data_IF_434329943890
#
_entry.id   IF_434329943890
#
_cell.length_a   1.000
_cell.length_b   1.000
_cell.length_c   1.000
_cell.angle_alpha   90.00
_cell.angle_beta   90.00
_cell.angle_gamma   90.00
#
_symmetry.space_group_name_H-M   'P 1'
#
loop_
_entity.id
_entity.type
_entity.pdbx_description
1 polymer ?
#
# COMPACT_ATOMS: atom_id res chain seq x y z
N UNK A 1 9.50 -19.89 -43.05
CA UNK A 1 8.16 -19.23 -42.40
C UNK A 1 7.99 -17.97 -42.42
N UNK A 2 6.66 -17.34 -43.04
CA UNK A 2 6.29 -16.09 -43.23
C UNK A 2 6.94 -15.16 -42.34
N UNK A 3 7.43 -13.75 -42.28
CA UNK A 3 8.14 -12.94 -41.41
C UNK A 3 6.65 -11.99 -40.52
N UNK A 4 5.08 -12.34 -41.58
CA UNK A 4 4.06 -11.43 -41.59
C UNK A 4 3.21 -12.96 -40.41
N UNK A 5 3.72 -13.95 -39.89
CA UNK A 5 2.91 -14.55 -39.02
C UNK A 5 2.19 -14.34 -37.71
N UNK A 6 2.86 -13.09 -37.35
CA UNK A 6 2.23 -12.62 -35.88
C UNK A 6 1.46 -11.77 -35.64
N UNK A 7 1.53 -10.80 -37.27
CA UNK A 7 0.67 -9.63 -37.81
C UNK A 7 -0.43 -10.12 -38.33
N UNK A 8 -0.24 -11.42 -39.32
CA UNK A 8 -1.55 -12.23 -40.19
C UNK A 8 -2.18 -12.24 -38.51
N UNK A 9 -1.39 -12.99 -37.98
CA UNK A 9 -2.79 -13.51 -36.83
C UNK A 9 -3.67 -12.52 -36.61
N UNK A 10 -3.13 -11.67 -35.73
CA UNK A 10 -3.41 -10.14 -35.51
C UNK A 10 -4.58 -9.34 -35.75
N UNK A 11 -4.22 -9.57 -37.37
CA UNK A 11 -5.46 -8.69 -38.47
C UNK A 11 -6.61 -9.86 -38.69
N UNK A 12 -6.39 -11.16 -38.69
CA UNK A 12 -7.35 -12.02 -38.80
C UNK A 12 -8.93 -11.20 -37.88
N UNK A 13 -10.07 -11.40 -38.12
CA UNK A 13 -11.51 -11.13 -38.08
C UNK A 13 -12.03 -11.41 -36.71
N UNK A 14 -11.07 -12.12 -36.11
CA UNK A 14 -11.31 -13.00 -34.69
C UNK A 14 -10.34 -12.24 -33.51
N UNK A 15 -9.63 -11.99 -34.05
CA UNK A 15 -8.26 -11.20 -33.39
C UNK A 15 -7.77 -10.07 -33.11
N UNK A 16 -8.79 -9.30 -34.43
CA UNK A 16 -8.31 -7.69 -34.57
C UNK A 16 -8.89 -7.07 -32.83
N UNK A 17 -7.78 -6.49 -32.76
CA UNK A 17 -8.06 -5.94 -31.43
C UNK A 17 -8.07 -6.23 -30.30
N UNK A 18 -7.73 -7.25 -30.10
CA UNK A 18 -8.10 -8.72 -29.16
C UNK A 18 -7.72 -8.20 -27.77
N UNK A 19 -6.81 -7.17 -28.16
CA UNK A 19 -6.37 -6.52 -26.11
C UNK A 19 -7.00 -5.58 -25.72
N UNK A 20 -8.14 -5.17 -26.89
CA UNK A 20 -8.95 -4.06 -26.15
C UNK A 20 -10.72 -5.31 -25.88
N UNK A 21 -10.28 -6.52 -25.65
CA UNK A 21 -11.63 -7.22 -25.04
C UNK A 21 -11.25 -8.16 -23.41
N UNK A 22 -11.97 -8.16 -23.13
CA UNK A 22 -11.79 -8.52 -21.44
C UNK A 22 -10.69 -9.90 -21.48
N UNK A 23 -10.45 -9.36 -20.41
CA UNK A 23 -9.11 -10.73 -20.03
C UNK A 23 -8.00 -11.43 -21.15
N UNK A 24 -7.56 -9.87 -22.15
CA UNK A 24 -6.81 -9.86 -23.00
C UNK A 24 -5.49 -10.87 -22.90
N UNK A 25 -4.98 -10.59 -21.69
CA UNK A 25 -3.21 -11.01 -20.93
C UNK A 25 -3.74 -12.77 -20.97
N UNK A 26 -4.77 -13.22 -20.72
CA UNK A 26 -4.82 -15.17 -20.59
C UNK A 26 -4.01 -15.05 -22.28
N UNK A 27 -5.30 -14.74 -22.91
CA UNK A 27 -4.74 -14.78 -24.94
C UNK A 27 -3.76 -14.56 -25.02
N UNK A 28 -3.28 -13.51 -24.84
CA UNK A 28 -1.81 -13.20 -25.17
C UNK A 28 -0.70 -13.71 -24.52
N UNK A 29 -0.44 -14.43 -23.19
CA UNK A 29 0.32 -14.95 -22.97
C UNK A 29 0.51 -16.55 -23.48
N UNK A 30 -0.85 -17.22 -23.67
CA UNK A 30 -1.05 -18.06 -24.66
C UNK A 30 0.03 -17.95 -26.17
N UNK A 31 -0.54 -17.06 -26.79
CA UNK A 31 0.04 -16.82 -27.91
C UNK A 31 1.63 -16.66 -28.13
N UNK A 32 2.29 -15.81 -26.99
CA UNK A 32 3.72 -15.51 -26.56
C UNK A 32 4.11 -16.79 -26.40
N UNK A 33 3.66 -17.71 -25.48
CA UNK A 33 4.36 -19.33 -25.86
C UNK A 33 4.47 -20.00 -27.08
N UNK A 34 3.71 -19.45 -27.79
CA UNK A 34 3.82 -20.82 -29.10
C UNK A 34 5.11 -20.06 -30.00
N UNK A 35 6.36 -21.04 -30.12
CA UNK A 35 7.37 -21.18 -30.57
C UNK A 35 7.55 -20.42 -31.98
N UNK A 36 6.33 -20.41 -32.77
CA UNK A 36 5.88 -19.80 -34.17
C UNK A 36 5.73 -18.30 -34.29
N UNK A 37 4.95 -17.90 -32.92
CA UNK A 37 5.22 -16.24 -32.27
C UNK A 37 6.06 -15.78 -32.00
N UNK A 38 7.11 -16.56 -31.23
CA UNK A 38 8.03 -16.20 -30.75
C UNK A 38 9.35 -15.48 -31.75
N UNK A 39 9.54 -16.67 -32.61
CA UNK A 39 9.99 -16.92 -33.91
C UNK A 39 10.16 -15.65 -34.87
N UNK A 40 8.79 -15.12 -34.74
CA UNK A 40 8.10 -14.32 -35.94
C UNK A 40 8.36 -12.86 -35.30
N UNK A 41 8.07 -12.69 -34.17
CA UNK A 41 8.34 -11.56 -33.22
C UNK A 41 10.13 -11.45 -32.96
N UNK A 42 11.04 -12.33 -33.24
CA UNK A 42 12.38 -12.13 -32.73
C UNK A 42 13.12 -11.67 -34.14
N UNK A 43 12.55 -11.70 -35.46
CA UNK A 43 12.96 -11.80 -36.83
C UNK A 43 12.44 -10.24 -37.96
N UNK A 44 11.10 -9.56 -36.51
CA UNK A 44 11.04 -8.49 -37.66
C UNK A 44 10.84 -7.08 -36.48
N UNK A 45 11.05 -6.25 -36.98
CA UNK A 45 11.35 -4.89 -35.98
C UNK A 45 9.50 -4.49 -35.90
N UNK A 46 9.35 -4.73 -36.86
CA UNK A 46 7.53 -4.00 -36.96
C UNK A 46 6.68 -5.06 -35.60
N UNK A 47 7.13 -6.37 -35.94
CA UNK A 47 6.51 -7.69 -34.82
C UNK A 47 7.03 -7.13 -33.87
N UNK A 48 7.79 -6.69 -33.43
CA UNK A 48 8.58 -6.43 -31.95
C UNK A 48 8.04 -5.32 -31.42
N UNK A 49 7.95 -3.71 -32.36
CA UNK A 49 6.92 -2.83 -31.78
C UNK A 49 5.54 -3.34 -31.86
N UNK A 50 4.77 -4.30 -32.40
CA UNK A 50 3.51 -4.52 -32.25
C UNK A 50 3.50 -5.34 -30.73
N UNK A 51 4.23 -6.44 -30.08
CA UNK A 51 4.64 -6.75 -29.30
C UNK A 51 4.52 -5.83 -27.95
N UNK A 52 5.44 -4.96 -27.87
CA UNK A 52 5.27 -3.70 -27.00
C UNK A 52 4.43 -3.11 -27.28
N UNK A 53 4.01 -2.53 -27.97
CA UNK A 53 2.78 -1.89 -27.94
C UNK A 53 1.47 -2.42 -27.25
N UNK A 54 1.16 -4.06 -27.64
CA UNK A 54 0.25 -5.03 -26.89
C UNK A 54 0.28 -4.98 -25.66
N UNK A 55 1.86 -5.18 -24.77
CA UNK A 55 2.07 -5.47 -23.41
C UNK A 55 1.79 -4.42 -22.80
N UNK A 56 2.26 -3.17 -23.26
CA UNK A 56 2.36 -1.83 -22.64
C UNK A 56 0.57 -1.51 -22.32
N UNK A 57 -0.20 -1.54 -23.81
CA UNK A 57 -1.44 -1.42 -23.80
C UNK A 57 -2.10 -2.41 -22.78
N UNK A 58 -1.79 -3.52 -22.55
CA UNK A 58 -2.32 -4.25 -21.55
C UNK A 58 -2.44 -3.80 -20.09
N UNK A 59 -0.91 -4.05 -19.76
CA UNK A 59 -0.25 -2.93 -18.58
C UNK A 59 -0.88 -1.97 -17.91
N UNK A 60 -1.17 -0.66 -19.08
CA UNK A 60 -1.35 0.32 -18.87
C UNK A 60 -2.84 0.81 -18.54
N UNK A 61 -4.00 -0.84 -19.04
CA UNK A 61 -4.93 -1.19 -19.16
C UNK A 61 -5.64 -1.55 -17.50
N UNK A 62 -4.78 -2.41 -17.16
CA UNK A 62 -5.01 -3.45 -15.34
C UNK A 62 -4.64 -2.21 -14.70
N UNK A 63 -3.36 -1.33 -14.92
CA UNK A 63 -3.26 -0.39 -14.19
C UNK A 63 -4.78 0.56 -13.66
N UNK A 64 -5.13 0.97 -14.66
CA UNK A 64 -6.20 1.76 -14.70
C UNK A 64 -7.33 1.05 -14.60
N UNK A 65 -7.71 0.13 -14.81
CA UNK A 65 -8.90 -0.56 -13.99
C UNK A 65 -8.69 -0.78 -12.20
N UNK A 66 -7.35 -1.35 -11.74
CA UNK A 66 -6.84 -1.18 -10.31
C UNK A 66 -7.44 0.08 -9.90
N UNK A 67 -6.48 0.87 -10.66
CA UNK A 67 -6.42 2.46 -9.93
C UNK A 67 -8.14 3.14 -9.76
N UNK A 68 -9.25 2.68 -10.70
CA UNK A 68 -9.83 2.98 -10.33
C UNK A 68 -10.90 2.32 -9.60
N UNK A 69 -10.99 1.15 -9.36
CA UNK A 69 -11.75 0.84 -8.61
C UNK A 69 -11.40 0.49 -7.46
N UNK A 70 -10.03 0.91 -6.96
CA UNK A 70 -9.81 1.50 -5.71
C UNK A 70 -10.84 2.51 -5.52
N UNK A 71 -10.01 3.67 -6.51
CA UNK A 71 -10.91 5.45 -5.65
C UNK A 71 -12.31 4.76 -5.94
N UNK A 72 -13.03 4.17 -6.59
CA UNK A 72 -14.69 4.23 -6.30
C UNK A 72 -14.95 3.14 -5.11
N UNK A 73 -13.99 2.45 -4.39
CA UNK A 73 -14.11 1.83 -2.80
C UNK A 73 -14.20 3.28 -2.00
N UNK A 74 -12.87 4.20 -2.32
CA UNK A 74 -12.26 5.12 -1.53
C UNK A 74 -13.51 5.80 -1.46
N UNK A 75 -14.25 6.43 -2.16
CA UNK A 75 -15.52 7.35 -2.76
C UNK A 75 -16.60 6.65 -1.89
N UNK A 76 -16.46 5.54 -1.55
CA UNK A 76 -17.70 4.69 -1.21
C UNK A 76 -17.64 4.70 0.45
N UNK A 77 -16.46 5.04 1.28
CA UNK A 77 -15.81 5.40 2.59
C UNK A 77 -16.74 6.31 3.03
N UNK A 78 -16.85 6.84 4.35
CA UNK A 78 -16.97 7.49 5.33
C UNK A 78 -16.78 8.31 5.77
N UNK A 79 -16.37 9.17 6.65
CA UNK A 79 -15.75 9.29 7.73
C UNK A 79 -15.87 8.84 8.71
N UNK A 80 -17.17 8.71 8.98
CA UNK A 80 -17.49 7.35 10.38
C UNK A 80 -16.62 6.19 10.19
N UNK A 81 -16.40 5.90 9.12
CA UNK A 81 -15.47 4.42 9.00
C UNK A 81 -14.62 4.98 9.27
N UNK A 82 -13.91 5.58 9.39
CA UNK A 82 -12.20 6.01 10.23
C UNK A 82 -12.41 6.37 12.01
N UNK A 83 -13.79 6.77 11.87
CA UNK A 83 -14.09 7.01 13.88
C UNK A 83 -14.22 5.79 14.93
N UNK A 84 -14.13 4.75 13.84
CA UNK A 84 -13.75 3.40 15.07
C UNK A 84 -12.96 2.46 13.52
N UNK A 85 -11.68 2.47 14.03
CA UNK A 85 -10.49 1.84 13.01
C UNK A 85 -11.07 0.23 13.69
N UNK A 86 -11.65 -0.40 13.75
CA UNK A 86 -11.42 -1.70 14.44
C UNK A 86 -12.21 -2.38 13.61
N UNK A 87 -13.08 -1.85 12.94
CA UNK A 87 -13.71 -2.62 11.29
C UNK A 87 -13.19 -2.59 10.37
N UNK A 88 -11.48 -2.03 10.44
CA UNK A 88 -10.57 -2.25 9.07
C UNK A 88 -9.53 -3.11 9.60
N UNK A 89 -9.51 -3.66 10.90
CA UNK A 89 -8.06 -4.71 11.61
C UNK A 89 -9.40 -6.16 11.83
N UNK A 90 -10.63 -6.19 12.09
CA UNK A 90 -11.74 -7.10 12.55
C UNK A 90 -12.87 -7.17 11.57
N UNK A 91 -12.63 -8.54 10.94
CA UNK A 91 -13.52 -8.59 9.84
C UNK A 91 -15.57 -8.64 10.39
N UNK A 92 -14.96 -8.76 12.17
CA UNK A 92 -16.23 -9.34 12.52
C UNK A 92 -16.83 -8.01 13.31
N UNK A 93 -16.30 -6.63 13.39
CA UNK A 93 -16.18 -5.69 13.48
C UNK A 93 -16.57 -4.40 12.25
N UNK A 94 -16.37 -5.02 10.98
CA UNK A 94 -16.62 -4.54 9.98
C UNK A 94 -17.58 -4.23 9.18
N UNK A 95 -17.98 -3.07 8.59
CA UNK A 95 -19.31 -2.66 8.25
C UNK A 95 -19.04 -2.98 6.98
N UNK A 96 -20.52 -2.50 6.21
CA UNK A 96 -20.50 -3.05 4.97
C UNK A 96 -19.81 -2.39 3.68
N UNK A 97 -19.32 -0.92 4.27
CA UNK A 97 -18.31 -0.35 3.09
C UNK A 97 -16.82 -1.24 3.53
N UNK A 98 -16.83 -1.24 4.94
CA UNK A 98 -15.22 -1.85 5.03
C UNK A 98 -15.44 -3.28 4.57
N UNK A 99 -16.06 -4.06 4.54
CA UNK A 99 -15.97 -5.21 4.03
C UNK A 99 -16.03 -5.25 2.17
N UNK A 100 -17.17 -4.08 1.97
CA UNK A 100 -16.78 -3.71 0.53
C UNK A 100 -15.04 -3.59 -0.46
N UNK A 101 -15.08 -2.92 0.80
CA UNK A 101 -13.35 -2.55 0.18
C UNK A 101 -12.56 -3.43 0.56
N UNK A 102 -12.61 -4.32 1.22
CA UNK A 102 -11.58 -5.58 1.47
C UNK A 102 -11.64 -6.57 0.56
N UNK A 103 -13.29 -7.05 0.13
CA UNK A 103 -13.43 -7.77 -0.78
C UNK A 103 -13.06 -7.16 -2.30
N UNK A 104 -13.47 -6.04 -2.80
CA UNK A 104 -12.91 -5.62 -3.74
C UNK A 104 -11.15 -6.14 -3.90
N UNK A 105 -10.59 -5.69 -2.91
CA UNK A 105 -8.99 -5.64 -2.54
C UNK A 105 -8.50 -7.98 -3.07
N UNK A 106 -9.68 -8.76 -2.16
CA UNK A 106 -9.62 -10.18 -2.61
C UNK A 106 -9.80 -10.18 -3.42
N UNK A 107 -10.96 -9.63 -4.68
CA UNK A 107 -10.76 -10.05 -5.95
C UNK A 107 -10.32 -9.69 -6.95
N UNK A 108 -9.25 -8.07 -6.74
CA UNK A 108 -8.18 -7.59 -7.27
C UNK A 108 -6.83 -8.63 -7.10
N UNK A 109 -6.57 -9.27 -5.93
CA UNK A 109 -5.39 -10.10 -5.31
C UNK A 109 -5.64 -11.45 -5.97
N UNK A 110 -6.87 -12.10 -5.89
CA UNK A 110 -6.93 -13.03 -7.10
C UNK A 110 -6.98 -12.87 -8.45
N UNK A 111 -7.36 -11.97 -8.92
CA UNK A 111 -7.33 -12.04 -10.35
C UNK A 111 -5.65 -11.66 -10.91
N UNK A 112 -4.70 -11.20 -10.16
CA UNK A 112 -3.22 -10.97 -9.97
C UNK A 112 -2.98 -12.55 -9.99
N UNK A 113 -3.00 -13.30 -9.05
CA UNK A 113 -2.62 -14.74 -8.41
C UNK A 113 -3.26 -15.30 -9.78
N UNK A 114 -4.72 -15.53 -10.22
CA UNK A 114 -4.60 -16.61 -11.36
C UNK A 114 -4.09 -15.79 -12.94
N UNK A 115 -4.17 -14.88 -13.05
CA UNK A 115 -3.38 -14.03 -14.48
C UNK A 115 -2.08 -14.51 -14.61
N UNK A 116 -1.85 -15.45 -13.41
CA UNK A 116 -0.13 -15.66 -13.77
C UNK A 116 -0.30 -17.18 -13.21
N UNK A 117 -0.64 -17.48 -12.47
CA UNK A 117 -0.84 -18.73 -12.02
C UNK A 117 -1.63 -20.02 -12.55
N UNK A 118 -2.35 -19.55 -13.76
CA UNK A 118 -3.14 -20.81 -14.70
C UNK A 118 -1.97 -21.21 -15.50
N UNK A 119 -0.79 -20.19 -15.69
CA UNK A 119 0.34 -20.53 -16.12
C UNK A 119 1.50 -21.50 -15.87
N UNK A 120 0.97 -21.93 -14.56
CA UNK A 120 2.16 -23.12 -14.52
C UNK A 120 2.32 -24.51 -15.01
N UNK A 121 1.77 -24.55 -15.83
CA UNK A 121 2.16 -25.45 -16.86
C UNK A 121 3.44 -25.46 -17.94
N UNK A 122 3.28 -23.95 -18.00
CA UNK A 122 3.59 -23.23 -19.39
C UNK A 122 4.73 -22.25 -19.24
N UNK A 123 5.45 -22.18 -18.73
CA UNK A 123 7.34 -21.37 -18.19
C UNK A 123 7.34 -19.93 -19.04
N UNK A 124 7.07 -20.53 -20.08
CA UNK A 124 7.28 -18.74 -20.29
C UNK A 124 6.04 -17.85 -20.55
N UNK A 125 4.74 -18.41 -20.71
CA UNK A 125 3.48 -17.66 -20.30
C UNK A 125 3.43 -17.44 -19.10
N UNK A 126 4.12 -17.91 -18.49
CA UNK A 126 3.58 -17.31 -16.32
C UNK A 126 4.76 -16.31 -15.96
N UNK A 127 6.07 -16.15 -16.90
CA UNK A 127 7.15 -15.64 -16.88
C UNK A 127 7.03 -14.13 -17.63
N UNK A 128 5.89 -14.36 -18.54
CA UNK A 128 5.55 -13.28 -19.42
C UNK A 128 4.41 -13.05 -18.68
N UNK A 129 3.53 -12.93 -17.91
CA UNK A 129 2.16 -13.00 -17.06
C UNK A 129 3.20 -12.24 -16.04
N UNK A 130 3.92 -12.80 -15.64
CA UNK A 130 4.60 -12.06 -13.87
C UNK A 130 5.57 -10.85 -14.68
N UNK A 131 6.42 -11.28 -15.34
CA UNK A 131 6.97 -9.50 -16.09
C UNK A 131 5.98 -8.71 -15.99
N UNK A 132 4.68 -8.63 -17.00
CA UNK A 132 3.99 -7.60 -16.97
C UNK A 132 2.83 -7.26 -16.00
N UNK A 133 3.00 -7.80 -14.57
CA UNK A 133 2.24 -7.51 -13.54
C UNK A 133 3.63 -6.85 -12.65
N UNK A 134 4.73 -6.93 -13.27
CA UNK A 134 6.04 -5.84 -12.20
C UNK A 134 5.65 -4.77 -13.05
N UNK A 135 5.61 -4.02 -14.38
CA UNK A 135 4.88 -3.08 -15.20
C UNK A 135 3.54 -2.51 -14.62
N UNK A 136 2.87 -3.84 -14.57
CA UNK A 136 1.67 -2.77 -13.80
C UNK A 136 1.45 -1.97 -12.36
N UNK A 137 2.91 -2.43 -11.74
CA UNK A 137 2.89 -2.12 -10.27
C UNK A 137 3.65 -1.11 -10.59
N UNK A 138 4.77 -1.00 -11.52
CA UNK A 138 5.35 0.58 -11.74
C UNK A 138 4.70 1.54 -12.70
N UNK A 139 3.43 1.14 -13.51
CA UNK A 139 2.59 1.63 -13.14
C UNK A 139 1.91 2.54 -12.75
N UNK A 140 1.30 1.83 -11.39
CA UNK A 140 0.36 2.44 -10.39
C UNK A 140 1.42 3.69 -9.54
N UNK A 141 2.46 3.10 -9.55
CA UNK A 141 3.84 4.07 -9.00
C UNK A 141 3.33 5.61 -9.85
N UNK A 142 3.36 5.82 -11.33
CA UNK A 142 3.41 6.19 -11.38
C UNK A 142 2.01 7.36 -12.05
N UNK A 143 0.63 6.32 -11.72
CA UNK A 143 -0.35 7.45 -11.95
C UNK A 143 -0.59 7.61 -10.08
N UNK A 144 0.18 7.69 -9.12
CA UNK A 144 0.39 7.78 -7.89
C UNK A 144 -0.72 7.08 -7.16
N UNK A 145 -1.01 5.96 -7.22
CA UNK A 145 -1.66 5.10 -6.86
C UNK A 145 -1.00 3.98 -5.97
N UNK A 146 -0.68 4.42 -4.91
CA UNK A 146 0.11 4.13 -4.12
C UNK A 146 -0.29 2.59 -3.70
N UNK A 147 -1.68 2.66 -2.94
CA UNK A 147 -2.69 1.64 -2.62
C UNK A 147 -2.57 0.50 -3.81
N UNK A 148 -2.74 0.58 -4.78
CA UNK A 148 -2.79 -0.32 -5.82
C UNK A 148 -1.50 -1.14 -6.17
N UNK A 149 -0.10 -0.01 -6.08
CA UNK A 149 1.38 -0.32 -5.74
C UNK A 149 1.38 -1.52 -5.21
N UNK A 150 1.24 -1.47 -3.77
CA UNK A 150 1.03 -2.10 -2.96
C UNK A 150 0.44 -3.66 -2.66
N UNK A 151 -0.89 -3.39 -2.64
CA UNK A 151 -1.95 -4.41 -3.05
C UNK A 151 -1.20 -5.52 -4.33
N UNK A 152 -0.49 -5.25 -4.90
CA UNK A 152 -0.21 -5.90 -6.28
C UNK A 152 1.11 -6.53 -6.14
N UNK A 153 2.19 -5.27 -5.99
CA UNK A 153 3.48 -5.81 -5.88
C UNK A 153 3.74 -6.78 -4.26
N UNK A 154 2.93 -6.76 -3.49
CA UNK A 154 3.56 -7.49 -1.86
C UNK A 154 2.89 -9.18 -2.83
N UNK A 155 1.79 -8.87 -3.51
CA UNK A 155 1.57 -10.35 -3.77
C UNK A 155 2.68 -10.77 -4.50
N UNK A 156 3.09 -10.15 -5.84
CA UNK A 156 3.76 -10.36 -6.85
C UNK A 156 5.57 -10.69 -5.73
N UNK A 157 5.93 -10.38 -4.93
CA UNK A 157 6.77 -10.81 -3.91
C UNK A 157 6.72 -12.30 -3.50
N UNK A 158 5.20 -12.39 -2.87
CA UNK A 158 4.62 -13.63 -2.58
C UNK A 158 4.76 -15.01 -3.90
N UNK A 159 4.11 -14.48 -4.85
CA UNK A 159 4.06 -15.54 -5.95
C UNK A 159 6.43 -15.34 -6.46
N UNK A 160 7.14 -14.88 -6.59
CA UNK A 160 8.00 -15.07 -6.64
C UNK A 160 8.83 -16.00 -6.22
N UNK A 161 8.99 -16.71 -7.45
CA UNK A 161 10.50 -17.50 -7.30
C UNK A 161 11.78 -17.36 -8.40
N UNK A 162 12.41 -18.48 -7.58
CA UNK A 162 14.16 -18.01 -8.32
C UNK A 162 13.81 -18.22 -9.90
N UNK A 163 13.01 -19.20 -10.17
CA UNK A 163 13.12 -19.28 -11.66
C UNK A 163 12.64 -17.62 -12.83
N UNK A 164 11.30 -17.94 -11.90
CA UNK A 164 10.72 -16.40 -12.09
C UNK A 164 11.04 -15.24 -12.24
N UNK A 165 11.83 -14.92 -11.17
CA UNK A 165 13.07 -13.63 -11.32
C UNK A 165 14.33 -14.24 -11.73
N UNK A 166 14.81 -15.28 -12.14
CA UNK A 166 16.14 -15.54 -13.28
C UNK A 166 15.60 -15.65 -14.48
N UNK A 167 14.50 -15.66 -14.61
CA UNK A 167 13.99 -15.91 -16.22
C UNK A 167 13.74 -14.06 -16.39
N UNK A 168 13.64 -13.08 -15.68
CA UNK A 168 13.43 -12.01 -16.30
C UNK A 168 14.66 -11.26 -17.23
N UNK A 169 13.71 -10.34 -18.12
CA UNK A 169 15.44 -9.60 -18.75
C UNK A 169 16.04 -8.58 -17.28
N UNK A 170 17.19 -8.36 -17.59
CA UNK A 170 18.25 -7.75 -16.52
C UNK A 170 17.40 -6.69 -16.24
N UNK A 171 17.01 -5.37 -17.37
CA UNK A 171 16.38 -4.43 -16.51
C UNK A 171 15.08 -4.50 -15.90
N UNK A 172 14.47 -5.19 -16.35
CA UNK A 172 12.97 -5.42 -15.14
C UNK A 172 13.62 -6.22 -14.18
N UNK A 173 14.62 -6.87 -13.90
CA UNK A 173 14.90 -7.60 -13.02
C UNK A 173 15.72 -6.74 -11.68
N UNK A 174 16.43 -5.63 -12.69
CA UNK A 174 16.86 -4.36 -11.84
C UNK A 174 15.36 -3.57 -11.12
N UNK A 175 14.65 -3.33 -11.98
CA UNK A 175 13.19 -2.82 -11.19
C UNK A 175 12.38 -2.86 -10.36
N UNK A 176 12.37 -4.81 -10.38
CA UNK A 176 11.87 -5.86 -9.34
C UNK A 176 12.62 -5.48 -8.29
N UNK A 177 14.04 -5.39 -7.89
CA UNK A 177 14.65 -5.15 -7.19
C UNK A 177 14.80 -4.19 -6.20
N UNK A 178 14.72 -2.77 -6.69
CA UNK A 178 14.04 -1.46 -6.49
C UNK A 178 13.13 -1.40 -6.06
N UNK A 179 11.82 -2.13 -6.91
CA UNK A 179 10.16 -1.97 -5.82
C UNK A 179 10.34 -2.59 -4.69
N UNK A 180 10.91 -3.89 -4.68
CA UNK A 180 11.60 -4.56 -3.61
C UNK A 180 12.18 -3.62 -2.28
N UNK A 181 13.00 -3.10 -2.54
CA UNK A 181 13.58 -2.03 -1.61
C UNK A 181 12.67 -0.52 -1.09
N UNK A 182 11.83 -0.24 -2.49
CA UNK A 182 10.82 0.68 -1.90
C UNK A 182 9.14 -0.10 -1.18
N UNK A 183 8.92 -0.94 -1.52
CA UNK A 183 7.96 -1.67 -0.79
C UNK A 183 8.05 -2.45 0.71
N UNK A 184 9.52 -2.41 1.44
CA UNK A 184 10.11 -2.88 2.23
C UNK A 184 8.88 -2.15 3.36
N UNK A 185 8.73 -3.23 4.75
CA UNK A 185 8.04 -2.79 5.18
C UNK A 185 8.97 -2.24 6.36
N UNK A 186 10.47 -2.21 6.36
CA UNK A 186 11.02 -1.71 7.60
C UNK A 186 11.14 0.30 7.69
N UNK A 187 11.26 0.26 8.72
CA UNK A 187 10.65 1.19 9.68
C UNK A 187 9.05 2.15 9.10
N UNK A 188 8.32 1.29 9.23
CA UNK A 188 7.11 1.56 8.81
C UNK A 188 6.95 2.17 7.23
N UNK A 189 7.73 0.78 6.33
CA UNK A 189 7.48 1.12 5.07
C UNK A 189 8.36 2.70 4.70
N UNK A 190 9.16 3.03 4.98
CA UNK A 190 10.00 4.59 4.84
C UNK A 190 10.21 4.58 3.74
N UNK A 191 10.91 3.58 3.25
CA UNK A 191 11.01 4.31 1.56
C UNK A 191 9.98 4.74 0.74
N UNK A 192 9.07 3.85 0.51
CA UNK A 192 7.25 4.17 0.04
C UNK A 192 7.28 5.60 0.40
N UNK A 193 7.12 6.17 2.01
CA UNK A 193 6.93 6.80 2.56
C UNK A 193 7.54 8.28 2.06
N UNK A 194 9.19 8.32 2.19
CA UNK A 194 9.85 9.43 1.43
C UNK A 194 9.53 9.42 -0.07
N UNK A 195 9.31 8.31 -0.64
CA UNK A 195 8.56 8.22 -2.00
C UNK A 195 7.79 9.38 -2.31
N UNK A 196 6.56 9.02 -1.87
CA UNK A 196 5.34 9.77 -1.75
C UNK A 196 5.61 11.02 -1.23
N UNK A 197 6.26 11.47 -0.58
CA UNK A 197 6.45 13.26 0.15
C UNK A 197 7.04 13.48 -0.83
N UNK A 198 8.01 12.98 -2.09
CA UNK A 198 9.08 13.94 -2.95
C UNK A 198 8.67 14.02 -4.24
N UNK A 199 7.27 13.25 -4.57
CA UNK A 199 6.40 12.66 -5.47
C UNK A 199 5.18 13.13 -5.53
N UNK A 200 4.57 14.39 -4.63
CA UNK A 200 3.20 14.58 -3.82
C UNK A 200 2.37 15.03 -5.36
N UNK A 201 1.22 14.65 -5.36
CA UNK A 201 0.40 14.90 -6.72
C UNK A 201 -1.18 15.03 -6.22
N UNK A 202 -1.69 15.58 -7.02
CA UNK A 202 -3.51 15.88 -6.65
C UNK A 202 -4.19 14.62 -6.38
N UNK A 203 -3.54 13.98 -7.50
CA UNK A 203 -3.87 12.01 -7.72
C UNK A 203 -3.44 11.55 -6.82
N UNK A 204 -3.00 11.37 -5.16
CA UNK A 204 -2.34 10.81 -4.58
C UNK A 204 -3.65 10.11 -3.87
N UNK A 205 -3.37 8.72 -3.92
CA UNK A 205 -3.39 7.42 -3.28
C UNK A 205 -2.82 6.50 -2.05
N UNK A 206 -3.12 7.45 -1.34
CA UNK A 206 -2.35 6.83 0.18
C UNK A 206 -2.58 5.41 0.52
N UNK A 207 -1.72 4.11 0.79
CA UNK A 207 -1.98 2.94 1.10
C UNK A 207 -3.06 3.39 2.61
N UNK A 208 -4.71 2.64 2.23
CA UNK A 208 -5.19 2.99 3.85
C UNK A 208 -4.80 2.52 4.53
N UNK A 209 -3.93 2.08 4.72
CA UNK A 209 -3.57 1.01 6.01
C UNK A 209 -2.45 1.75 6.82
N UNK A 210 -1.64 2.82 5.80
CA UNK A 210 -1.42 4.16 6.62
C UNK A 210 -1.90 4.55 7.27
N UNK A 211 -2.78 5.27 6.90
CA UNK A 211 -3.92 5.82 7.70
C UNK A 211 -5.20 5.80 8.47
N UNK A 212 -5.33 4.64 8.66
CA UNK A 212 -5.95 3.54 9.84
C UNK A 212 -5.13 3.04 10.61
N UNK A 213 -4.16 2.39 10.47
CA UNK A 213 -3.27 2.32 11.79
C UNK A 213 -2.54 3.65 12.11
N UNK A 214 -2.30 4.00 11.89
CA UNK A 214 -2.29 5.34 12.28
C UNK A 214 -3.14 6.21 13.28
N UNK A 215 -4.13 6.24 12.52
CA UNK A 215 -5.15 6.53 13.46
C UNK A 215 -5.58 5.76 14.73
N UNK A 216 -5.49 4.28 14.35
CA UNK A 216 -5.68 3.57 15.37
C UNK A 216 -4.37 3.86 16.66
N UNK A 217 -3.03 3.91 16.39
CA UNK A 217 -1.91 4.65 17.58
C UNK A 217 -2.10 5.68 18.09
N UNK A 218 -2.83 6.65 17.36
CA UNK A 218 -3.33 8.15 17.97
C UNK A 218 -4.52 7.96 18.96
N UNK A 219 -5.30 7.23 17.96
CA UNK A 219 -6.49 6.53 19.47
C UNK A 219 -5.83 6.08 20.54
N UNK A 220 -5.34 4.83 20.60
CA UNK A 220 -4.80 4.23 21.90
C UNK A 220 -3.88 5.39 22.27
N UNK A 221 -2.89 6.32 22.24
CA UNK A 221 -2.49 7.23 23.21
C UNK A 221 -3.51 7.95 23.53
N UNK A 222 -4.33 8.32 22.90
CA UNK A 222 -5.50 9.47 23.18
C UNK A 222 -5.71 9.09 24.75
N UNK A 223 -6.04 7.91 24.40
CA UNK A 223 -6.93 6.73 25.69
C UNK A 223 -6.03 7.06 26.94
N UNK A 224 -4.75 6.59 26.51
CA UNK A 224 -3.56 6.61 27.86
C UNK A 224 -3.40 8.13 28.47
N UNK A 225 -3.88 9.38 27.61
CA UNK A 225 -3.25 10.69 28.28
C UNK A 225 -4.53 10.97 29.02
N UNK A 226 -6.41 10.13 28.26
CA UNK A 226 -7.08 11.12 29.24
C UNK A 226 -7.19 10.23 30.58
N UNK A 227 -7.01 8.88 30.47
CA UNK A 227 -6.42 8.02 31.90
C UNK A 227 -5.51 8.84 32.77
N UNK A 228 -4.56 9.24 32.30
CA UNK A 228 -3.18 9.87 33.20
C UNK A 228 -3.94 11.09 33.56
N UNK A 229 -4.62 11.91 32.54
CA UNK A 229 -5.55 13.30 33.03
C UNK A 229 -6.29 13.23 33.67
N UNK A 230 -7.05 11.85 34.12
CA UNK A 230 -8.08 11.50 35.34
C UNK A 230 -7.22 11.33 36.37
N UNK A 231 -6.51 11.14 36.62
CA UNK A 231 -5.37 10.03 37.57
C UNK A 231 -4.84 11.76 38.27
N UNK A 232 -4.39 12.42 37.61
CA UNK A 232 -3.52 13.44 37.85
C UNK A 232 -4.78 14.81 38.55
N UNK A 233 -5.84 15.00 37.87
CA UNK A 233 -6.93 15.78 38.20
C UNK A 233 -7.43 15.38 39.69
N UNK A 234 -7.21 13.99 40.01
CA UNK A 234 -7.77 13.29 41.40
C UNK A 234 -6.91 13.35 42.15
N UNK A 235 -5.69 13.46 41.72
CA UNK A 235 -4.05 13.72 42.47
C UNK A 235 -4.25 14.89 43.40
N UNK A 236 -4.25 15.98 42.00
CA UNK A 236 -4.43 17.34 42.53
C UNK A 236 -5.55 18.22 43.60
N UNK A 237 -7.41 17.24 43.61
CA UNK A 237 -8.01 17.38 43.97
C UNK A 237 -7.94 17.05 45.23
N UNK A 238 -7.10 16.29 45.62
CA UNK A 238 -6.46 15.66 47.22
C UNK A 238 -5.08 15.98 47.97
N UNK A 239 -4.59 16.64 46.46
CA UNK A 239 -3.81 17.71 47.32
C UNK A 239 -3.95 18.96 47.88
N UNK A 240 -4.78 19.66 46.98
CA UNK A 240 -5.46 20.70 46.98
C UNK A 240 -6.56 20.77 48.59
N UNK A 241 -7.08 19.12 48.95
CA UNK A 241 -8.33 19.34 50.17
C UNK A 241 -7.06 19.34 51.19
N UNK A 242 -5.66 18.52 51.41
CA UNK A 242 -5.02 18.26 52.46
C UNK A 242 -4.18 19.93 52.64
N UNK A 243 -3.89 20.95 51.74
CA UNK A 243 -3.40 22.27 52.16
C UNK A 243 -4.84 22.77 51.91
N UNK A 244 -5.87 22.90 51.87
CA UNK A 244 -7.12 23.72 52.63
C UNK A 244 -7.38 23.35 54.62
N UNK A 245 -6.91 22.11 54.47
CA UNK A 245 -7.46 21.45 56.12
C UNK A 245 -6.09 22.18 56.57
N UNK A 246 -5.05 22.63 55.98
CA UNK A 246 -3.80 22.71 56.36
C UNK A 246 -3.88 24.65 56.66
N UNK A 247 -4.21 25.13 55.38
CA UNK A 247 -4.95 26.56 55.47
C UNK A 247 -5.70 26.97 57.15
N UNK A 248 -6.82 26.13 57.26
CA UNK A 248 -7.16 26.29 58.49
C UNK A 248 -6.39 26.39 60.35
N UNK A 249 -5.52 25.84 59.75
CA UNK A 249 -4.52 25.51 60.56
C UNK A 249 -3.42 27.19 60.72
N UNK A 250 -3.68 27.61 59.93
CA UNK A 250 -2.25 28.40 59.20
C UNK A 250 -2.40 29.57 59.42
N UNK A 251 -1.22 30.66 59.59
CA UNK A 251 -1.52 32.23 60.31
C UNK A 251 -1.97 32.56 58.80
N UNK A 252 -2.83 33.69 58.47
CA UNK A 252 -3.11 34.54 57.11
C UNK A 252 -2.09 34.64 56.28
N UNK A 253 -2.14 34.90 55.23
CA UNK A 253 -0.93 35.76 54.20
C UNK A 253 0.10 35.01 54.18
N UNK A 254 0.77 33.93 54.71
CA UNK A 254 2.03 32.75 54.85
C UNK A 254 1.59 32.24 53.49
N UNK A 255 0.64 31.79 53.45
CA UNK A 255 0.33 30.82 52.18
C UNK A 255 0.80 31.48 50.67
N UNK A 256 0.50 32.56 50.84
CA UNK A 256 0.95 33.60 49.57
C UNK A 256 2.15 33.85 49.35
N UNK A 257 2.91 34.05 50.57
CA UNK A 257 4.61 33.98 50.55
C UNK A 257 4.61 33.07 50.07
N UNK A 258 4.47 31.86 50.38
CA UNK A 258 5.15 30.66 50.15
C UNK A 258 5.05 30.44 48.61
N UNK A 259 3.57 30.65 48.30
CA UNK A 259 3.29 30.93 46.71
C UNK A 259 3.71 31.65 45.63
N UNK A 260 4.35 32.47 46.16
CA UNK A 260 4.76 33.38 45.79
C UNK A 260 6.73 32.96 45.29
N UNK A 261 7.51 32.50 46.64
CA UNK A 261 8.61 31.85 46.18
C UNK A 261 8.79 30.93 45.77
N UNK A 262 7.43 29.93 45.54
CA UNK A 262 7.84 29.07 44.95
C UNK A 262 7.32 28.99 43.00
N UNK A 263 6.85 30.45 42.76
CA UNK A 263 6.49 30.74 41.79
C UNK A 263 7.54 31.38 41.22
N UNK A 264 8.39 31.95 41.72
CA UNK A 264 9.89 32.84 41.05
C UNK A 264 10.74 32.07 41.60
N UNK A 265 10.97 30.87 41.76
CA UNK A 265 11.81 29.78 41.78
C UNK A 265 13.09 30.10 43.04
N UNK A 266 12.51 30.93 44.14
CA UNK A 266 13.62 31.80 45.45
C UNK A 266 13.52 30.42 46.26
N UNK A 267 15.27 31.09 46.51
CA UNK A 267 15.25 30.24 48.02
C UNK A 267 14.44 30.12 49.26
N UNK A 268 13.46 28.47 49.79
CA UNK A 268 12.85 28.94 50.99
C UNK A 268 13.55 29.25 51.96
N UNK A 269 13.07 30.28 53.15
CA UNK A 269 13.79 30.43 54.46
C UNK A 269 14.21 29.27 55.20
N UNK A 270 14.95 28.80 56.28
CA UNK A 270 15.78 27.61 56.65
C UNK A 270 14.45 27.56 57.76
N UNK A 271 13.91 28.84 58.65
CA UNK A 271 12.97 28.88 59.85
C UNK A 271 11.87 28.62 59.14
N UNK A 272 11.26 28.50 57.52
CA UNK A 272 10.06 28.65 57.19
C UNK A 272 10.15 26.93 57.11
N UNK A 273 11.18 26.41 56.25
CA UNK A 273 11.13 24.98 55.87
C UNK A 273 10.78 24.03 57.43
N UNK A 274 11.86 24.45 58.11
CA UNK A 274 11.58 24.20 59.65
C UNK A 274 10.12 23.69 60.52
N UNK A 275 9.46 25.06 60.16
CA UNK A 275 8.03 24.98 60.58
C UNK A 275 7.11 25.04 59.93
N UNK A 276 7.24 24.25 58.23
CA UNK A 276 6.14 24.46 57.89
C UNK A 276 6.50 23.45 56.30
N UNK A 277 7.70 22.75 56.31
CA UNK A 277 8.10 21.82 55.31
C UNK A 277 6.97 20.83 54.54
N UNK A 278 6.33 20.51 55.38
CA UNK A 278 5.07 19.48 54.83
C UNK A 278 4.21 20.52 54.06
N UNK A 279 3.62 21.61 54.15
CA UNK A 279 2.34 22.70 53.46
C UNK A 279 3.06 22.54 52.28
N UNK A 280 4.94 23.23 52.14
CA UNK A 280 5.82 23.74 51.32
C UNK A 280 5.65 22.63 50.35
N UNK A 281 5.81 21.41 50.82
CA UNK A 281 6.12 19.80 49.86
C UNK A 281 4.62 19.50 49.18
N UNK A 282 4.02 19.69 49.85
CA UNK A 282 2.21 19.38 49.58
C UNK A 282 1.81 20.58 48.09
N UNK A 283 2.91 21.91 47.94
CA UNK A 283 2.98 23.18 47.23
C UNK A 283 3.52 22.65 46.13
N UNK A 284 4.40 22.41 46.72
CA UNK A 284 5.62 22.04 45.32
C UNK A 284 4.71 20.41 44.96
N UNK A 285 4.40 19.84 44.85
CA UNK A 285 3.59 18.54 44.47
C UNK A 285 2.37 19.06 43.38
N UNK A 286 1.79 20.07 44.29
CA UNK A 286 0.53 20.67 43.39
C UNK A 286 0.62 21.29 41.90
N UNK A 287 2.17 22.36 41.94
CA UNK A 287 2.60 22.58 41.03
C UNK A 287 3.20 22.31 40.22
N UNK A 288 3.88 20.63 40.73
CA UNK A 288 4.44 19.85 39.42
C UNK A 288 3.29 19.39 38.85
N UNK A 289 2.48 18.29 39.67
CA UNK A 289 0.97 17.84 39.06
C UNK A 289 0.30 18.74 38.38
N UNK A 290 0.51 19.97 38.26
CA UNK A 290 -0.40 21.04 37.19
C UNK A 290 0.53 21.49 36.18
N UNK A 291 2.03 20.97 36.46
CA UNK A 291 2.96 21.62 35.33
C UNK A 291 2.49 20.11 34.41
N UNK A 292 2.70 18.70 34.78
CA UNK A 292 2.50 17.58 34.11
C UNK A 292 0.65 17.55 33.87
N UNK A 293 -0.16 17.95 34.26
CA UNK A 293 -1.63 18.08 33.54
C UNK A 293 -1.32 19.06 32.03
N UNK A 294 -0.60 20.16 32.49
CA UNK A 294 -0.71 21.65 30.98
C UNK A 294 -0.11 20.40 30.43
N UNK A 295 1.01 19.62 30.94
CA UNK A 295 2.11 18.88 29.46
C UNK A 295 0.90 17.87 28.60
N UNK A 296 0.00 17.41 29.09
CA UNK A 296 -1.07 15.88 28.97
C UNK A 296 -2.01 17.22 28.02
N UNK A 297 -2.39 17.73 28.65
CA UNK A 297 -3.35 18.67 27.76
C UNK A 297 -2.74 19.44 26.30
N UNK A 298 -1.81 20.01 26.24
CA UNK A 298 -0.67 20.00 25.07
C UNK A 298 -0.24 18.75 24.55
N UNK A 299 -0.28 17.57 24.77
CA UNK A 299 -0.08 16.03 23.70
C UNK A 299 -1.33 15.83 23.57
N UNK A 300 -2.66 16.01 24.06
CA UNK A 300 -3.51 15.81 23.58
C UNK A 300 -4.01 16.49 22.50
N UNK A 301 -3.77 17.55 22.48
CA UNK A 301 -4.12 19.16 21.57
C UNK A 301 -3.71 18.62 20.30
N UNK A 302 -2.21 18.02 20.05
CA UNK A 302 -0.92 17.58 19.13
C UNK A 302 -1.35 16.55 18.33
N UNK A 303 -2.34 15.74 19.35
CA UNK A 303 -2.42 14.03 18.69
C UNK A 303 -4.22 14.68 17.65
N UNK A 304 -4.67 15.08 18.67
CA UNK A 304 -6.22 15.73 17.88
C UNK A 304 -6.04 16.42 16.51
N UNK A 305 -4.93 16.78 16.73
CA UNK A 305 -4.65 17.65 15.83
C UNK A 305 -3.79 16.47 13.84
N UNK A 306 -2.64 15.86 14.93
CA UNK A 306 -2.30 14.95 13.72
C UNK A 306 -3.40 13.96 13.65
N UNK A 307 -4.60 13.48 14.27
CA UNK A 307 -5.54 12.28 14.06
C UNK A 307 -6.50 13.32 12.43
N UNK A 308 -6.62 14.76 12.85
CA UNK A 308 -7.33 15.91 12.00
C UNK A 308 -6.68 15.89 10.31
N UNK A 309 -5.43 15.82 10.84
CA UNK A 309 -4.57 16.13 9.31
C UNK A 309 -4.74 14.62 8.81
N UNK A 310 -4.85 13.36 9.10
CA UNK A 310 -4.74 12.19 8.15
C UNK A 310 -6.81 11.97 8.10
N UNK A 311 -7.53 12.28 8.71
CA UNK A 311 -8.89 12.43 7.86
C UNK A 311 -8.74 13.47 6.65
N UNK A 312 -7.86 14.14 6.86
CA UNK A 312 -8.27 15.32 6.09
C UNK A 312 -7.49 14.97 4.70
N UNK A 313 -6.68 14.10 5.04
CA UNK A 313 -5.73 13.33 3.70
C UNK A 313 -6.95 12.77 3.04
N UNK A 314 -7.70 11.66 3.69
CA UNK A 314 -8.71 11.33 2.87
C UNK A 314 -10.00 11.39 2.40
N UNK A 315 -10.09 12.87 2.71
CA UNK A 315 -11.43 13.73 2.25
C UNK A 315 -10.64 14.11 1.22
N UNK A 316 -9.23 14.96 0.71
CA UNK A 316 -8.70 15.34 -0.16
C UNK A 316 -8.37 14.29 -1.57
N UNK A 317 -8.00 12.77 -0.87
CA UNK A 317 -7.50 11.30 -1.90
C UNK A 317 -9.72 11.83 -2.45
N UNK A 318 -10.33 11.45 -1.90
CA UNK A 318 -11.79 11.03 -1.83
C UNK A 318 -12.23 12.16 -2.91
N UNK A 319 -11.40 13.63 -3.18
CA UNK A 319 -12.58 14.44 -4.72
C UNK A 319 -11.29 13.94 -5.26
N UNK A 320 -10.96 13.39 -6.16
CA UNK A 320 -10.46 12.59 -6.89
C UNK A 320 -11.17 11.80 -7.46
N UNK A 321 -11.40 12.80 -9.03
CA UNK A 321 -12.57 11.55 -9.70
C UNK A 321 -12.10 10.49 -10.51
N UNK A 322 -12.40 9.40 -10.25
CA UNK A 322 -11.64 7.91 -10.76
C UNK A 322 -12.39 8.20 -12.30
N UNK A 323 -11.11 8.05 -13.37
CA UNK A 323 -11.36 7.85 -14.66
C UNK A 323 -12.89 6.89 -15.00
N UNK A 324 -13.58 7.37 -15.93
CA UNK A 324 -14.20 6.39 -16.72
C UNK A 324 -13.57 5.16 -17.61
N UNK A 325 -13.89 4.19 -17.19
CA UNK A 325 -13.40 2.94 -17.50
C UNK A 325 -14.46 2.73 -19.09
N UNK A 326 -13.56 2.39 -20.36
CA UNK A 326 -14.12 1.75 -21.18
C UNK A 326 -15.27 0.25 -21.01
N UNK A 327 -16.12 -0.03 -21.62
CA UNK A 327 -16.61 -1.13 -21.47
C UNK A 327 -16.06 -2.30 -21.56
N UNK A 328 -15.14 -2.79 -22.28
CA UNK A 328 -14.35 -3.65 -22.34
C UNK A 328 -13.95 -3.94 -20.92
N UNK A 329 -13.73 -2.79 -20.20
CA UNK A 329 -12.83 -2.76 -18.69
C UNK A 329 -13.81 -2.94 -17.74
N UNK A 330 -15.24 -2.76 -17.76
CA UNK A 330 -15.91 -3.37 -16.55
C UNK A 330 -15.98 -4.59 -16.84
N UNK A 331 -16.42 -4.94 -18.22
CA UNK A 331 -16.67 -6.66 -18.09
C UNK A 331 -15.48 -7.69 -18.11
N UNK A 332 -14.55 -6.80 -18.02
CA UNK A 332 -13.25 -7.38 -17.33
C UNK A 332 -13.35 -7.65 -16.05
N UNK A 333 -13.64 -6.64 -15.25
CA UNK A 333 -13.78 -6.84 -13.74
C UNK A 333 -15.29 -7.81 -13.35
N UNK A 334 -16.43 -7.57 -14.36
CA UNK A 334 -17.24 -8.26 -14.19
C UNK A 334 -16.84 -9.99 -13.93
N UNK A 335 -16.33 -10.17 -14.85
CA UNK A 335 -15.38 -11.94 -15.16
C UNK A 335 -15.16 -11.53 -14.07
N UNK A 336 -13.82 -11.21 -13.29
CA UNK A 336 -12.61 -11.23 -12.14
C UNK A 336 -13.99 -11.87 -11.00
N UNK A 337 -14.71 -10.52 -11.10
CA UNK A 337 -15.70 -10.90 -9.90
C UNK A 337 -16.53 -12.06 -10.13
N UNK A 338 -17.10 -12.48 -10.79
CA UNK A 338 -17.58 -13.91 -11.02
C UNK A 338 -16.87 -14.98 -10.58
N UNK A 339 -15.30 -15.26 -11.59
CA UNK A 339 -14.32 -16.42 -11.00
C UNK A 339 -14.08 -15.95 -9.97
N UNK A 340 -14.23 -14.94 -9.30
CA UNK A 340 -14.04 -14.61 -7.28
C UNK A 340 -14.82 -15.35 -6.78
N UNK A 341 -16.21 -14.90 -7.37
CA UNK A 341 -17.38 -15.91 -6.13
C UNK A 341 -17.30 -16.65 -5.88
N UNK A 342 -17.36 -17.45 -7.47
CA UNK A 342 -17.20 -19.22 -7.69
C UNK A 342 -16.03 -19.70 -6.91
N UNK A 343 -14.90 -19.35 -7.04
CA UNK A 343 -13.75 -19.96 -6.41
C UNK A 343 -14.00 -20.00 -4.99
N UNK A 344 -14.58 -18.98 -4.39
CA UNK A 344 -14.77 -18.72 -2.97
C UNK A 344 -16.23 -19.96 -2.73
N UNK A 345 -16.81 -19.89 -3.67
CA UNK A 345 -17.81 -20.93 -3.06
C UNK A 345 -17.53 -22.68 -3.07
N UNK A 346 -16.66 -23.11 -3.94
CA UNK A 346 -15.86 -23.92 -4.24
C UNK A 346 -14.62 -24.54 -2.72
N UNK A 347 -14.24 -23.22 -2.66
CA UNK A 347 -13.06 -23.43 -1.45
C UNK A 347 -13.98 -23.48 0.08
N UNK A 348 -15.11 -23.34 0.02
CA UNK A 348 -15.80 -23.64 1.56
C UNK A 348 -16.92 -25.08 1.18
N UNK A 349 -16.29 -25.46 0.19
CA UNK A 349 -17.34 -26.88 -0.04
C UNK A 349 -16.59 -27.96 0.26
N UNK A 350 -14.78 -27.24 -0.01
CA UNK A 350 -13.73 -28.49 -0.06
C UNK A 350 -12.54 -28.44 1.09
N UNK A 351 -13.04 -28.16 2.32
CA UNK A 351 -12.45 -28.21 3.71
C UNK A 351 -12.26 -29.50 4.34
N UNK A 352 -12.51 -30.50 3.21
CA UNK A 352 -12.16 -31.95 3.87
C UNK A 352 -11.87 -32.47 2.62
N UNK A 353 -10.34 -32.33 2.18
CA UNK A 353 -9.59 -33.59 1.62
C UNK A 353 -7.91 -33.30 1.87
N UNK A 354 -7.00 -34.04 2.06
CA UNK A 354 -5.61 -33.89 2.28
C UNK A 354 -4.98 -33.63 0.69
N UNK A 355 -3.81 -32.61 0.93
CA UNK A 355 -3.39 -32.08 -0.19
C UNK A 355 -2.24 -33.44 -0.32
N UNK A 356 -2.49 -33.76 -2.56
CA UNK A 356 -2.03 -34.55 -2.82
C UNK A 356 -0.94 -34.26 -3.51
N UNK A 357 0.97 -34.55 -3.06
CA UNK A 357 1.87 -34.53 -3.86
C UNK A 357 2.01 -34.45 -5.27
N UNK A 358 3.59 -33.58 -4.87
CA UNK A 358 4.48 -33.52 -5.67
C UNK A 358 4.82 -33.40 -7.18
N UNK A 359 5.00 -32.25 -7.64
CA UNK A 359 4.79 -31.51 -9.26
C UNK A 359 6.52 -31.62 -9.58
N UNK A 360 6.68 -32.17 -10.70
CA UNK A 360 8.26 -32.57 -10.87
C UNK A 360 8.75 -30.76 -11.32
N UNK A 361 10.06 -30.61 -11.17
CA UNK A 361 10.37 -29.15 -11.34
C UNK A 361 10.31 -29.06 -12.85
N UNK A 362 9.62 -27.54 -13.20
CA UNK A 362 9.11 -27.19 -14.48
C UNK A 362 10.46 -26.55 -14.61
N UNK A 363 10.80 -27.07 -15.91
CA UNK A 363 11.87 -26.23 -16.82
C UNK A 363 11.46 -24.35 -17.02
N UNK A 364 13.04 -24.17 -16.31
CA UNK A 364 13.01 -22.77 -16.24
C UNK A 364 12.91 -21.80 -18.21
N UNK A 365 11.99 -21.15 -18.12
CA UNK A 365 11.69 -20.02 -18.92
C UNK A 365 12.58 -19.79 -19.59
N UNK A 366 13.06 -19.56 -21.07
CA UNK A 366 14.22 -19.01 -22.04
C UNK A 366 13.57 -17.86 -23.13
N UNK A 367 12.33 -17.00 -22.66
CA UNK A 367 11.66 -16.61 -23.40
C UNK A 367 12.25 -15.36 -23.84
N UNK A 368 12.92 -14.64 -22.51
CA UNK A 368 13.84 -13.29 -23.10
C UNK A 368 15.30 -13.69 -23.16
N UNK A 369 15.41 -14.59 -23.12
CA UNK A 369 16.99 -14.91 -23.05
C UNK A 369 17.54 -15.32 -24.51
N UNK A 370 16.83 -15.76 -25.09
CA UNK A 370 16.86 -16.21 -26.92
C UNK A 370 15.67 -16.68 -27.51
N UNK A 371 14.38 -16.53 -27.14
CA UNK A 371 13.56 -16.72 -27.83
C UNK A 371 13.29 -15.42 -28.67
N UNK A 372 12.62 -14.48 -27.58
CA UNK A 372 12.13 -13.36 -28.09
C UNK A 372 13.00 -12.54 -28.45
N UNK A 373 14.63 -12.61 -28.28
CA UNK A 373 15.53 -11.99 -28.64
C UNK A 373 16.05 -11.80 -30.32
N UNK A 374 16.06 -10.33 -30.77
CA UNK A 374 16.17 -10.50 -32.44
C UNK A 374 17.64 -11.04 -32.54
N UNK A 375 17.49 -11.45 -33.96
CA UNK A 375 18.47 -12.23 -34.21
C UNK A 375 19.09 -11.67 -34.86
N UNK A 376 19.30 -10.37 -34.98
CA UNK A 376 20.45 -9.03 -35.65
C UNK A 376 21.41 -8.74 -34.85
N UNK A 377 21.02 -8.85 -33.44
CA UNK A 377 21.50 -8.53 -32.32
C UNK A 377 23.19 -8.70 -32.18
N UNK A 378 23.66 -10.05 -32.97
CA UNK A 378 24.72 -10.62 -32.93
C UNK A 378 25.79 -9.23 -34.36
N UNK A 379 25.27 -8.17 -35.00
CA UNK A 379 25.39 -7.45 -36.30
C UNK A 379 25.37 -5.90 -35.80
N UNK A 380 24.65 -5.48 -34.70
CA UNK A 380 24.45 -4.36 -34.36
C UNK A 380 24.90 -3.61 -33.33
N UNK A 381 25.68 -4.19 -32.16
CA UNK A 381 25.70 -3.31 -30.72
C UNK A 381 25.02 -3.30 -30.15
N UNK A 382 23.90 -3.65 -30.27
CA UNK A 382 22.69 -3.21 -29.02
C UNK A 382 22.89 -4.67 -28.13
N UNK A 383 23.29 -4.24 -26.91
CA UNK A 383 23.25 -5.30 -26.16
C UNK A 383 21.37 -5.71 -25.84
N UNK A 384 21.08 -6.84 -25.08
CA UNK A 384 20.19 -7.51 -24.56
C UNK A 384 19.41 -6.45 -23.73
N UNK A 385 20.21 -6.09 -22.86
CA UNK A 385 19.61 -5.20 -21.94
C UNK A 385 18.84 -3.97 -21.92
N UNK A 386 19.85 -2.84 -23.11
CA UNK A 386 19.57 -1.61 -23.75
C UNK A 386 17.71 -1.94 -24.34
N UNK A 387 18.04 -3.47 -25.51
CA UNK A 387 16.22 -3.31 -26.24
C UNK A 387 15.76 -3.70 -25.01
N UNK A 388 15.58 -4.29 -23.81
CA UNK A 388 14.52 -4.54 -22.96
C UNK A 388 14.05 -3.58 -22.36
N UNK A 389 14.98 -2.85 -21.91
CA UNK A 389 14.96 -1.54 -21.66
C UNK A 389 14.17 -0.22 -22.39
N UNK A 390 14.06 -0.55 -23.72
CA UNK A 390 12.65 0.23 -24.67
C UNK A 390 11.81 -0.38 -25.13
N UNK A 391 11.79 -1.69 -24.64
CA UNK A 391 10.91 -2.65 -25.49
C UNK A 391 9.70 -2.34 -23.72
N UNK A 392 10.05 -2.03 -22.59
CA UNK A 392 8.91 -2.36 -21.57
C UNK A 392 9.17 -0.83 -21.05
N UNK A 393 8.20 -0.40 -20.82
CA UNK A 393 7.76 0.94 -19.95
C UNK A 393 9.38 0.94 -19.33
N UNK A 394 9.93 2.20 -19.11
CA UNK A 394 10.93 2.24 -18.21
C UNK A 394 10.68 1.93 -17.04
N UNK A 395 11.16 2.35 -15.80
CA UNK A 395 10.87 2.16 -14.37
C UNK A 395 10.62 3.65 -14.20
N UNK A 396 10.40 3.91 -13.24
CA UNK A 396 9.52 5.43 -12.79
C UNK A 396 10.68 5.48 -11.62
N UNK A 397 11.54 4.30 -11.15
CA UNK A 397 12.98 5.03 -10.03
C UNK A 397 13.76 5.57 -10.94
N UNK A 398 13.84 4.80 -12.45
CA UNK A 398 14.92 5.67 -12.75
C UNK A 398 15.22 6.95 -13.47
N UNK A 399 15.04 7.78 -12.51
CA UNK A 399 15.94 9.15 -12.69
C UNK A 399 17.00 9.16 -13.66
N UNK A 400 17.52 9.86 -14.40
CA UNK A 400 18.46 9.67 -14.75
C UNK A 400 18.89 11.08 -14.90
#
# INVERSE_FOLDING_TARGET
MSHNYFRTCLTTKNNKFFWQKPLASERFDKLIADRKFQKAIAHSRKNQLMYSFIESKIASDYALLIDTKLREQLKQLTLDDFNDISGFERKEKSNSRQQSYFKLRQELEFFLKNDIQQHKSCPDAQLNAFRRWINISDLLLRHHCYEGFLLVFVNLQLIADKQLIDGLPVSVRNNYNQLCQLSSPIGNHGALRHFMNTHQGESDFTPLFFTYHAIGALDESLESLKDKEVLLKKQLKHLNKKISHLRTEATPGVIDVISELLKNQQQIPKKMMERRGHLIQLMEEVRFTGKQLKQIQVNMRNQLEQRANLVGLIVKEQKATPRTLPEYFEKTYSIIKYRFNRQSIATVKSSQLPESTASSNPSSSNLYKSKLLPHFWNRHGKSSSSYWEEVFTPSCLNNK
#
